data_IF_678047606545
#
_entry.id   IF_678047606545
#
_cell.length_a   1.000
_cell.length_b   1.000
_cell.length_c   1.000
_cell.angle_alpha   90.00
_cell.angle_beta   90.00
_cell.angle_gamma   90.00
#
_symmetry.space_group_name_H-M   'P 1'
#
loop_
_entity.id
_entity.type
_entity.pdbx_description
1 polymer ?
#
# COMPACT_ATOMS: atom_id res chain seq x y z
N UNK A 1 6.35 -3.13 -17.76
CA UNK A 1 6.83 -4.11 -16.97
C UNK A 1 6.53 -5.77 -17.64
N UNK A 2 7.32 -6.27 -17.36
CA UNK A 2 6.22 -7.64 -17.31
C UNK A 2 6.15 -8.50 -16.52
N UNK A 3 5.01 -9.30 -16.65
CA UNK A 3 4.12 -9.87 -15.93
C UNK A 3 4.84 -10.94 -15.12
N UNK A 4 5.78 -11.64 -16.17
CA UNK A 4 6.07 -13.33 -15.29
C UNK A 4 7.46 -12.60 -14.77
N UNK A 5 8.15 -12.03 -14.86
CA UNK A 5 9.24 -11.33 -13.99
C UNK A 5 8.48 -10.92 -12.64
N UNK A 6 7.05 -10.40 -12.49
CA UNK A 6 6.66 -9.96 -11.49
C UNK A 6 6.24 -10.95 -10.32
N UNK A 7 5.68 -12.20 -11.68
CA UNK A 7 5.31 -13.23 -11.13
C UNK A 7 6.14 -14.28 -10.12
N UNK A 8 7.60 -14.20 -10.96
CA UNK A 8 8.60 -14.57 -10.10
C UNK A 8 8.98 -13.83 -8.72
N UNK A 9 9.15 -12.53 -8.75
CA UNK A 9 9.25 -12.18 -7.53
C UNK A 9 8.30 -12.26 -6.80
N UNK A 10 6.80 -12.01 -6.52
CA UNK A 10 5.97 -13.03 -5.62
C UNK A 10 6.19 -13.62 -5.22
N UNK A 11 6.57 -15.33 -6.20
CA UNK A 11 6.88 -16.28 -5.58
C UNK A 11 8.62 -16.80 -4.87
N UNK A 12 9.63 -15.87 -5.12
CA UNK A 12 10.72 -15.30 -4.63
C UNK A 12 10.72 -15.09 -3.15
N UNK A 13 9.28 -14.12 -2.86
CA UNK A 13 9.17 -13.90 -1.24
C UNK A 13 8.04 -14.98 -0.38
N UNK A 14 7.89 -15.97 -1.48
CA UNK A 14 7.03 -16.68 -0.43
C UNK A 14 8.16 -17.96 0.24
N UNK A 15 9.33 -17.62 -0.63
CA UNK A 15 10.29 -18.69 -0.27
C UNK A 15 10.69 -18.24 1.44
N UNK A 16 10.25 -16.97 2.08
CA UNK A 16 10.61 -16.66 3.28
C UNK A 16 9.48 -16.78 4.57
N UNK A 17 8.42 -17.14 3.90
CA UNK A 17 7.34 -18.26 4.35
C UNK A 17 7.31 -19.60 4.53
N UNK A 18 8.56 -20.23 3.71
CA UNK A 18 8.87 -21.79 3.98
C UNK A 18 9.13 -22.12 5.25
N UNK A 19 8.64 -23.23 6.27
CA UNK A 19 8.66 -23.87 7.32
C UNK A 19 7.13 -23.09 8.52
N UNK A 20 7.42 -22.19 8.78
CA UNK A 20 6.22 -21.36 9.21
C UNK A 20 5.04 -21.82 8.72
N UNK A 21 4.67 -21.90 7.66
CA UNK A 21 3.44 -21.84 7.04
C UNK A 21 3.49 -23.21 6.24
N UNK A 22 2.00 -23.71 5.52
CA UNK A 22 1.94 -24.58 4.80
C UNK A 22 2.18 -23.57 3.33
N UNK A 23 1.98 -24.20 2.27
CA UNK A 23 2.08 -23.62 1.05
C UNK A 23 1.02 -23.18 0.61
N UNK A 24 -0.52 -23.97 1.19
CA UNK A 24 -1.58 -23.69 0.81
C UNK A 24 -2.07 -22.09 1.98
N UNK A 25 -1.30 -21.80 2.64
CA UNK A 25 -1.25 -20.51 3.82
C UNK A 25 -0.79 -19.44 2.96
N UNK A 26 0.31 -19.53 2.22
CA UNK A 26 1.21 -18.36 1.72
C UNK A 26 0.25 -17.27 0.97
N UNK A 27 -0.91 -17.57 0.31
CA UNK A 27 -2.05 -16.66 0.39
C UNK A 27 -2.74 -15.91 0.98
N UNK A 28 -2.73 -16.08 2.57
CA UNK A 28 -2.91 -15.40 3.83
C UNK A 28 -2.08 -14.43 4.05
N UNK A 29 -0.84 -14.48 3.63
CA UNK A 29 0.41 -13.61 4.28
C UNK A 29 0.68 -12.33 2.75
N UNK A 30 0.71 -13.14 1.68
CA UNK A 30 0.60 -12.64 0.15
C UNK A 30 -0.26 -11.79 0.04
N UNK A 31 -1.82 -12.27 0.09
CA UNK A 31 -2.62 -11.32 -1.00
C UNK A 31 -2.64 -9.87 0.47
N UNK A 32 -2.51 -9.78 1.22
CA UNK A 32 -2.70 -8.09 2.48
C UNK A 32 -1.85 -7.76 1.80
N UNK A 33 -0.51 -7.95 1.68
CA UNK A 33 0.70 -6.95 1.28
C UNK A 33 0.43 -6.57 -0.51
N UNK A 34 -0.41 -7.50 -0.90
CA UNK A 34 -0.77 -7.19 -2.54
C UNK A 34 -1.61 -5.96 -2.52
N UNK A 35 -2.61 -6.27 -1.46
CA UNK A 35 -3.59 -5.35 -1.57
C UNK A 35 -2.91 -3.88 -1.32
N UNK A 36 -2.49 -3.55 -0.05
CA UNK A 36 -1.71 -2.98 0.77
C UNK A 36 -0.35 -2.32 -0.27
N UNK A 37 -0.18 -2.99 -1.53
CA UNK A 37 0.81 -2.34 -2.60
C UNK A 37 -0.31 -1.88 -3.45
N UNK A 38 -0.62 -2.25 -3.68
CA UNK A 38 -1.91 -1.51 -4.81
C UNK A 38 -2.92 -0.47 -4.33
N UNK A 39 -2.81 -0.52 -2.99
CA UNK A 39 -3.53 0.53 -2.54
C UNK A 39 -3.00 1.84 -2.58
N UNK A 40 -1.19 1.45 -2.06
CA UNK A 40 -0.32 2.33 -2.00
C UNK A 40 -0.09 2.96 -3.41
N UNK A 41 -0.01 2.50 -4.74
CA UNK A 41 0.31 2.73 -6.41
C UNK A 41 -0.53 3.74 -6.45
N UNK A 42 -2.41 3.57 -6.06
CA UNK A 42 -3.46 4.07 -6.22
C UNK A 42 -3.04 5.76 -5.70
N UNK A 43 -2.89 5.74 -4.47
CA UNK A 43 -2.89 6.86 -3.77
C UNK A 43 -1.64 7.57 -3.96
N UNK A 44 -0.63 7.13 -4.53
CA UNK A 44 1.28 7.52 -4.57
C UNK A 44 0.64 8.97 -5.44
N UNK A 45 -0.20 9.12 -6.94
CA UNK A 45 -0.38 10.54 -7.39
C UNK A 45 -0.46 11.79 -6.67
N UNK A 46 -1.31 11.33 -5.47
CA UNK A 46 -2.26 11.76 -4.87
C UNK A 46 -1.52 12.29 -3.53
N UNK A 47 -0.56 11.45 -2.94
CA UNK A 47 -0.10 11.54 -1.68
C UNK A 47 0.90 12.88 -1.13
N UNK A 48 1.71 13.11 -2.40
CA UNK A 48 2.33 14.88 -2.28
C UNK A 48 1.36 16.09 -2.28
N UNK A 49 0.25 15.98 -2.96
CA UNK A 49 -0.91 17.24 -2.77
C UNK A 49 -1.59 17.08 -1.18
N UNK A 50 -2.04 15.76 -0.81
CA UNK A 50 -2.15 15.73 0.24
C UNK A 50 -1.52 16.12 2.02
N UNK A 51 -0.14 15.67 1.55
CA UNK A 51 1.13 16.33 2.79
C UNK A 51 1.04 17.96 2.60
N UNK A 52 1.24 18.05 1.34
CA UNK A 52 1.19 19.59 1.27
C UNK A 52 0.13 20.40 1.69
N UNK A 53 -1.35 19.94 1.75
CA UNK A 53 -2.52 20.69 2.13
C UNK A 53 -2.56 20.43 3.78
N UNK A 54 -2.33 19.16 4.31
CA UNK A 54 -2.22 18.85 5.85
C UNK A 54 -1.19 19.74 6.81
N UNK A 55 0.10 20.04 5.94
CA UNK A 55 0.91 21.11 6.26
C UNK A 55 0.66 22.34 6.79
N UNK A 56 -0.56 22.69 5.98
CA UNK A 56 -0.65 24.27 5.43
C UNK A 56 -2.12 24.24 6.68
N UNK A 57 -2.51 23.02 6.78
CA UNK A 57 -4.19 22.98 7.91
C UNK A 57 -3.77 23.26 9.14
N UNK A 58 -2.66 22.07 9.29
CA UNK A 58 -1.58 22.35 10.70
C UNK A 58 -0.81 23.17 10.86
N UNK A 59 -0.45 24.11 9.79
CA UNK A 59 0.05 25.90 10.72
C UNK A 59 -1.28 26.70 10.51
N UNK A 60 -2.43 26.16 10.01
CA UNK A 60 -3.22 26.98 9.79
C UNK A 60 -4.44 27.32 11.02
N UNK A 61 -3.99 25.80 12.37
CA UNK A 61 -4.58 25.78 13.33
C UNK A 61 -5.82 25.42 12.95
N UNK A 62 -5.98 24.60 12.19
CA UNK A 62 -7.73 23.87 11.93
C UNK A 62 -6.87 22.30 12.18
N UNK A 63 -8.00 21.69 12.83
CA UNK A 63 -8.39 20.53 12.97
C UNK A 63 -8.62 19.55 11.64
N UNK A 64 -7.60 18.58 12.03
CA UNK A 64 -7.76 17.71 10.48
C UNK A 64 -8.58 16.77 10.43
N UNK A 65 -9.19 16.75 11.44
CA UNK A 65 -10.32 15.40 11.72
C UNK A 65 -11.54 15.74 10.66
N UNK A 66 -11.95 16.66 10.31
CA UNK A 66 -13.19 16.77 9.93
C UNK A 66 -13.31 16.40 8.00
N UNK A 67 -12.35 17.36 7.08
CA UNK A 67 -11.81 16.83 6.21
C UNK A 67 -11.16 15.89 5.02
N UNK A 68 -11.27 14.55 5.56
CA UNK A 68 -10.35 13.79 4.57
C UNK A 68 -11.38 12.69 3.63
N UNK A 69 -12.41 13.48 2.57
CA UNK A 69 -12.87 12.73 1.36
C UNK A 69 -11.81 13.12 0.60
N UNK A 70 -11.14 11.94 -0.11
CA UNK A 70 -10.93 11.87 -1.52
C UNK A 70 -11.54 12.97 -2.43
N UNK A 71 -11.00 14.15 -2.87
CA UNK A 71 -11.43 14.97 -3.69
C UNK A 71 -11.59 14.38 -5.32
N UNK A 72 -13.00 14.45 -5.20
CA UNK A 72 -13.75 13.57 -6.63
C UNK A 72 -12.99 14.19 -7.83
#
# INVERSE_FOLDING_TARGET
MNQQTLSALIWSVADLLRGDFKQSEYGRVILPFTILRRLDCVLAPTKGAVLNEYQKQTTAGIAYEEFVRRKS
#
